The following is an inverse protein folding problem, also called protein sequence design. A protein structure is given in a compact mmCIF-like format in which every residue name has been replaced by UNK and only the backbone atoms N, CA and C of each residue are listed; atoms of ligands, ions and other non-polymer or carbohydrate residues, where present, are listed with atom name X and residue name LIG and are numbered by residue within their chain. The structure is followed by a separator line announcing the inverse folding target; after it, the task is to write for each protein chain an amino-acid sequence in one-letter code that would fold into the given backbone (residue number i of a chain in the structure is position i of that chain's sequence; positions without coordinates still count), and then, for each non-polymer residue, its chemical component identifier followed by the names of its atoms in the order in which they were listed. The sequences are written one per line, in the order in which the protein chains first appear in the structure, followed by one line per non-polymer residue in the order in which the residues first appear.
data_IF_934850333982
#
_entry.id   IF_934850333982
#
_cell.length_a   1.000
_cell.length_b   1.000
_cell.length_c   1.000
_cell.angle_alpha   90.00
_cell.angle_beta   90.00
_cell.angle_gamma   90.00
#
_symmetry.space_group_name_H-M   'P 1'
#
loop_
_entity.id
_entity.type
_entity.pdbx_description
1 polymer ?
#
# COMPACT_ATOMS: atom_id res chain seq x y z
N UNK A 1 -37.73 22.24 -58.65
CA UNK A 1 -38.04 21.28 -58.74
C UNK A 1 -36.61 20.17 -58.91
N UNK A 2 -36.00 19.96 -58.11
CA UNK A 2 -34.71 19.55 -57.96
C UNK A 2 -35.12 17.75 -58.36
N UNK A 3 -35.20 17.29 -59.90
CA UNK A 3 -35.60 15.67 -60.34
C UNK A 3 -33.60 15.48 -60.57
N UNK A 4 -33.81 13.94 -60.25
CA UNK A 4 -32.90 13.27 -59.77
C UNK A 4 -32.18 13.37 -60.83
N UNK A 5 -32.17 13.88 -62.36
CA UNK A 5 -31.82 12.85 -63.67
C UNK A 5 -30.65 14.07 -64.26
N UNK A 6 -30.43 15.18 -63.84
CA UNK A 6 -29.30 16.27 -64.50
C UNK A 6 -28.06 16.47 -63.74
N UNK A 7 -27.59 15.49 -62.08
CA UNK A 7 -26.95 16.59 -61.29
C UNK A 7 -25.71 15.43 -60.90
N UNK A 8 -26.16 14.33 -60.88
CA UNK A 8 -25.16 12.96 -60.65
C UNK A 8 -23.88 12.63 -61.36
N UNK A 9 -22.53 13.39 -60.52
CA UNK A 9 -21.19 12.46 -61.08
C UNK A 9 -21.09 11.15 -61.55
N UNK A 10 -20.63 10.73 -62.89
CA UNK A 10 -21.07 8.90 -62.95
C UNK A 10 -19.56 8.88 -62.03
N UNK A 11 -19.67 6.99 -62.16
CA UNK A 11 -18.66 6.63 -61.42
C UNK A 11 -17.35 6.89 -61.50
N UNK A 12 -17.08 7.70 -62.57
CA UNK A 12 -15.76 7.93 -63.21
C UNK A 12 -15.36 9.53 -63.02
N UNK A 13 -16.11 10.16 -61.98
CA UNK A 13 -15.58 11.57 -61.70
C UNK A 13 -15.85 12.70 -62.67
N UNK A 14 -16.71 11.94 -64.03
CA UNK A 14 -17.12 13.11 -64.49
C UNK A 14 -18.95 13.14 -64.76
N UNK A 15 -19.57 14.74 -64.97
CA UNK A 15 -20.69 15.07 -64.94
C UNK A 15 -21.06 14.73 -66.39
N UNK A 16 -22.56 14.69 -66.28
CA UNK A 16 -22.70 14.54 -68.15
C UNK A 16 -22.76 15.60 -68.83
N UNK A 17 -22.13 15.53 -70.35
CA UNK A 17 -21.94 16.51 -71.04
C UNK A 17 -23.63 17.27 -71.07
N UNK A 18 -23.85 18.09 -70.94
CA UNK A 18 -25.66 18.87 -70.79
C UNK A 18 -25.22 19.88 -72.14
N UNK A 19 -26.54 19.33 -72.96
CA UNK A 19 -26.21 20.22 -74.02
C UNK A 19 -27.48 20.95 -74.05
N UNK A 20 -27.24 22.22 -74.45
CA UNK A 20 -28.45 23.51 -74.28
C UNK A 20 -29.19 23.93 -75.83
N UNK A 21 -30.29 23.95 -75.87
CA UNK A 21 -31.57 25.23 -76.63
C UNK A 21 -31.02 26.10 -76.78
N UNK A 22 -31.15 26.69 -78.16
CA UNK A 22 -31.37 28.19 -77.93
C UNK A 22 -32.34 29.11 -77.17
N UNK A 23 -31.88 29.38 -76.20
CA UNK A 23 -32.89 30.09 -75.16
C UNK A 23 -33.22 29.71 -73.63
N UNK A 24 -31.93 28.24 -73.60
CA UNK A 24 -32.18 27.59 -72.34
C UNK A 24 -30.79 28.25 -70.94
N UNK A 25 -31.33 27.98 -70.03
CA UNK A 25 -30.53 28.02 -68.83
C UNK A 25 -30.38 27.07 -67.39
N UNK A 26 -29.00 26.62 -67.59
CA UNK A 26 -29.21 25.67 -66.48
C UNK A 26 -28.54 26.93 -64.91
N UNK A 27 -29.32 27.06 -64.41
CA UNK A 27 -29.30 27.49 -63.04
C UNK A 27 -28.64 26.94 -61.84
N UNK A 28 -28.40 25.46 -61.55
CA UNK A 28 -27.55 24.49 -60.78
C UNK A 28 -26.70 23.35 -61.70
N UNK A 29 -25.81 23.70 -61.25
CA UNK A 29 -24.58 22.91 -61.91
C UNK A 29 -24.20 22.50 -60.73
N UNK A 30 -24.75 21.46 -59.66
CA UNK A 30 -24.59 21.16 -58.73
C UNK A 30 -23.39 20.12 -59.00
N UNK A 31 -22.02 20.70 -58.80
CA UNK A 31 -20.99 19.93 -59.11
C UNK A 31 -20.72 19.29 -57.35
N UNK A 32 -21.29 18.10 -57.57
CA UNK A 32 -21.16 17.40 -55.87
C UNK A 32 -19.51 17.28 -55.62
N UNK A 33 -19.15 17.96 -54.38
CA UNK A 33 -17.87 18.18 -53.94
C UNK A 33 -18.27 16.80 -52.79
N UNK A 34 -17.55 15.23 -53.62
CA UNK A 34 -17.63 14.81 -52.28
C UNK A 34 -16.05 15.06 -51.67
N UNK A 35 -16.29 15.48 -50.68
CA UNK A 35 -15.02 15.57 -49.39
C UNK A 35 -14.48 14.43 -49.18
N UNK A 36 -13.31 14.06 -49.33
CA UNK A 36 -12.64 12.57 -49.23
C UNK A 36 -12.79 12.36 -47.37
N UNK A 37 -12.67 11.08 -46.70
CA UNK A 37 -12.92 10.56 -45.46
C UNK A 37 -11.61 10.98 -45.00
N UNK A 38 -11.82 11.84 -43.42
CA UNK A 38 -10.69 11.85 -42.79
C UNK A 38 -10.81 10.90 -41.84
N UNK A 39 -9.40 10.96 -41.44
CA UNK A 39 -9.50 9.82 -40.49
C UNK A 39 -9.92 10.32 -39.20
N UNK A 40 -10.27 9.62 -37.97
CA UNK A 40 -10.56 9.58 -36.97
C UNK A 40 -8.86 10.94 -35.97
N UNK A 41 -9.42 11.37 -35.17
CA UNK A 41 -8.65 12.08 -34.26
C UNK A 41 -9.05 11.69 -32.83
N UNK A 42 -8.16 10.70 -32.32
CA UNK A 42 -8.47 10.38 -30.95
C UNK A 42 -7.38 10.54 -29.85
N UNK A 43 -7.66 10.60 -28.91
CA UNK A 43 -6.95 11.82 -27.82
C UNK A 43 -6.66 10.93 -26.55
N UNK A 44 -5.48 11.00 -26.37
CA UNK A 44 -4.61 10.10 -25.20
C UNK A 44 -5.48 9.73 -23.96
N UNK A 45 -5.78 9.12 -23.03
CA UNK A 45 -6.57 8.65 -22.14
C UNK A 45 -5.50 8.55 -21.12
N UNK A 46 -6.30 8.70 -19.88
CA UNK A 46 -5.60 8.09 -18.46
C UNK A 46 -6.91 7.89 -17.43
N UNK A 47 -6.28 6.69 -16.80
CA UNK A 47 -6.79 6.13 -15.68
C UNK A 47 -6.14 5.41 -14.55
N UNK A 48 -6.46 5.63 -13.21
CA UNK A 48 -5.61 5.30 -11.87
C UNK A 48 -6.53 4.42 -11.09
N UNK A 49 -6.04 3.30 -10.78
CA UNK A 49 -7.02 2.01 -10.12
C UNK A 49 -5.79 1.31 -8.95
N UNK A 50 -6.86 0.33 -8.39
CA UNK A 50 -5.72 -0.52 -7.65
C UNK A 50 -5.82 -1.45 -8.23
N UNK A 51 -4.66 -2.52 -7.73
CA UNK A 51 -4.09 -3.51 -8.86
C UNK A 51 -4.69 -4.49 -8.47
N UNK A 52 -6.05 -4.94 -8.02
CA UNK A 52 -6.85 -5.80 -8.18
C UNK A 52 -8.42 -5.33 -8.14
N UNK A 53 -8.52 -4.10 -8.75
CA UNK A 53 -9.73 -3.46 -8.95
C UNK A 53 -9.71 -3.19 -10.41
N UNK A 54 -10.78 -3.95 -11.40
CA UNK A 54 -10.94 -3.81 -12.54
C UNK A 54 -11.56 -2.14 -13.10
N UNK A 55 -10.73 -0.94 -14.01
CA UNK A 55 -11.19 0.00 -14.32
C UNK A 55 -11.60 -0.06 -15.79
N UNK A 56 -12.63 0.12 -15.79
CA UNK A 56 -13.39 0.67 -17.60
C UNK A 56 -13.27 2.22 -17.66
N UNK A 57 -12.27 2.40 -19.26
CA UNK A 57 -12.20 3.64 -19.68
C UNK A 57 -13.09 4.08 -20.70
N UNK A 58 -13.65 4.70 -21.02
CA UNK A 58 -14.36 5.36 -22.16
C UNK A 58 -12.91 5.92 -23.22
N UNK A 59 -12.34 5.06 -23.98
CA UNK A 59 -11.29 5.76 -24.83
C UNK A 59 -12.04 6.53 -25.79
N UNK A 60 -13.08 6.32 -25.96
CA UNK A 60 -13.45 7.52 -27.02
C UNK A 60 -14.75 8.90 -26.90
N UNK A 61 -14.19 8.94 -25.27
CA UNK A 61 -15.31 10.07 -24.92
C UNK A 61 -14.57 11.66 -25.33
N UNK A 62 -13.42 11.26 -25.66
CA UNK A 62 -12.80 11.85 -26.19
C UNK A 62 -12.10 12.60 -27.48
N UNK A 63 -12.31 11.26 -28.36
CA UNK A 63 -12.01 10.93 -29.48
C UNK A 63 -13.42 11.81 -30.50
N UNK A 64 -13.04 12.44 -31.52
CA UNK A 64 -13.81 13.13 -33.07
C UNK A 64 -13.12 12.33 -33.72
N UNK A 65 -14.41 11.91 -34.94
CA UNK A 65 -14.19 12.08 -36.41
C UNK A 65 -14.68 13.44 -37.07
N UNK A 66 -13.89 13.72 -37.63
CA UNK A 66 -14.30 15.14 -38.19
C UNK A 66 -14.98 15.29 -39.34
N UNK A 67 -15.34 13.73 -40.15
CA UNK A 67 -16.98 13.84 -40.96
C UNK A 67 -18.21 13.67 -39.59
N UNK A 68 -17.44 13.28 -38.38
CA UNK A 68 -19.19 12.80 -37.51
C UNK A 68 -19.62 11.95 -37.65
N UNK A 69 -18.76 10.64 -37.92
CA UNK A 69 -18.74 9.00 -37.67
C UNK A 69 -18.66 8.49 -36.91
N UNK A 70 -19.14 7.45 -36.54
CA UNK A 70 -19.34 6.68 -35.09
C UNK A 70 -17.81 5.66 -35.07
N UNK A 71 -17.43 6.06 -34.42
CA UNK A 71 -15.96 5.57 -33.62
C UNK A 71 -16.03 4.32 -33.00
N UNK A 72 -15.48 2.78 -33.44
CA UNK A 72 -15.63 1.87 -33.08
C UNK A 72 -14.09 1.68 -32.41
N UNK A 73 -13.89 0.78 -31.70
CA UNK A 73 -12.48 0.18 -30.99
C UNK A 73 -12.07 -0.99 -31.84
N UNK A 74 -11.09 -1.05 -32.47
CA UNK A 74 -10.20 -2.48 -33.55
C UNK A 74 -9.71 -3.35 -33.10
N UNK A 75 -8.40 -2.65 -32.25
CA UNK A 75 -7.37 -3.13 -31.83
C UNK A 75 -6.82 -2.36 -30.57
N UNK A 76 -5.96 -3.44 -29.39
CA UNK A 76 -5.37 -3.07 -28.30
C UNK A 76 -3.83 -3.42 -28.91
N UNK A 77 -2.89 -2.83 -28.45
CA UNK A 77 -1.59 -3.21 -28.89
C UNK A 77 -1.23 -4.12 -30.28
N UNK A 78 -2.26 -3.67 -31.21
CA UNK A 78 -2.03 -4.45 -32.37
C UNK A 78 -2.59 -5.53 -32.30
N UNK A 79 -3.45 -6.20 -31.39
CA UNK A 79 -4.30 -7.24 -31.24
C UNK A 79 -5.56 -6.96 -31.65
N UNK A 80 -6.23 -7.29 -32.31
CA UNK A 80 -7.92 -7.59 -32.43
C UNK A 80 -8.31 -7.70 -31.40
N UNK A 81 -9.58 -6.74 -30.74
CA UNK A 81 -10.23 -7.01 -30.06
C UNK A 81 -11.53 -6.59 -29.85
N UNK A 82 -13.01 -7.24 -29.62
CA UNK A 82 -14.00 -7.30 -30.16
C UNK A 82 -15.37 -6.95 -28.70
N UNK A 83 -16.70 -6.63 -29.09
CA UNK A 83 -17.22 -5.81 -28.23
C UNK A 83 -17.51 -7.69 -27.39
N UNK A 84 -17.52 -7.46 -26.17
CA UNK A 84 -17.94 -8.82 -25.77
C UNK A 84 -17.29 -10.31 -26.23
N UNK A 85 -16.16 -10.17 -26.70
CA UNK A 85 -15.01 -10.92 -27.07
C UNK A 85 -13.87 -11.26 -25.78
N UNK A 86 -12.79 -12.50 -25.99
CA UNK A 86 -12.00 -12.82 -24.91
C UNK A 86 -11.26 -11.78 -24.86
N UNK A 87 -10.96 -11.78 -23.60
CA UNK A 87 -10.16 -10.82 -22.97
C UNK A 87 -8.20 -10.82 -23.49
N UNK A 88 -7.68 -9.88 -23.98
CA UNK A 88 -6.40 -9.92 -24.39
C UNK A 88 -5.43 -9.56 -23.34
N UNK A 89 -4.28 -10.69 -23.28
CA UNK A 89 -3.86 -10.57 -22.26
C UNK A 89 -2.42 -9.57 -23.14
N UNK A 90 -1.59 -8.80 -21.89
CA UNK A 90 -0.91 -7.92 -22.93
C UNK A 90 0.03 -7.78 -21.30
N UNK A 91 0.69 -8.99 -21.47
CA UNK A 91 2.27 -8.44 -20.28
C UNK A 91 1.38 -8.55 -18.88
N UNK A 92 0.29 -9.76 -18.66
CA UNK A 92 -0.35 -10.51 -17.47
C UNK A 92 -1.47 -8.82 -17.31
N UNK A 93 -1.41 -8.26 -17.58
CA UNK A 93 -3.30 -7.27 -17.51
C UNK A 93 -3.82 -7.55 -18.55
N UNK A 94 -5.36 -8.17 -17.77
CA UNK A 94 -6.21 -8.53 -18.99
C UNK A 94 -6.97 -7.84 -19.60
N UNK A 95 -7.07 -7.18 -20.65
CA UNK A 95 -7.60 -6.11 -21.33
C UNK A 95 -9.18 -6.68 -22.36
N UNK A 96 -10.50 -6.34 -22.14
CA UNK A 96 -11.32 -6.68 -22.68
C UNK A 96 -12.59 -5.56 -22.94
N UNK A 97 -13.46 -5.77 -24.33
CA UNK A 97 -14.27 -4.47 -24.87
C UNK A 97 -15.63 -4.77 -24.15
N UNK A 98 -15.82 -4.17 -22.98
CA UNK A 98 -17.59 -3.99 -22.77
C UNK A 98 -18.03 -3.07 -22.88
N UNK A 99 -18.99 -2.57 -23.44
CA UNK A 99 -20.30 -1.64 -23.33
C UNK A 99 -19.60 -0.23 -23.93
N UNK A 100 -18.58 -0.65 -25.54
CA UNK A 100 -17.97 0.04 -25.56
C UNK A 100 -16.76 0.69 -24.84
N UNK A 101 -16.01 0.14 -23.73
CA UNK A 101 -15.04 0.40 -23.35
C UNK A 101 -14.10 -0.47 -22.83
N UNK A 102 -13.24 0.17 -22.46
CA UNK A 102 -11.88 -0.68 -22.90
C UNK A 102 -11.90 -0.81 -20.56
N UNK A 103 -11.84 -2.42 -20.57
CA UNK A 103 -11.67 -2.52 -18.94
C UNK A 103 -10.15 -3.39 -18.81
N UNK A 104 -9.58 -3.07 -17.95
CA UNK A 104 -7.77 -3.19 -17.65
C UNK A 104 -8.33 -3.97 -15.96
N UNK A 105 -7.73 -5.16 -16.05
CA UNK A 105 -7.42 -5.97 -15.08
C UNK A 105 -5.95 -6.05 -14.63
N UNK A 106 -5.56 -5.74 -13.97
CA UNK A 106 -4.28 -5.72 -13.21
C UNK A 106 -3.95 -6.55 -12.08
N UNK A 107 -4.91 -7.81 -12.18
CA UNK A 107 -4.96 -8.23 -10.78
C UNK A 107 -3.59 -9.14 -10.33
N UNK A 108 -3.35 -10.11 -11.94
CA UNK A 108 -1.91 -10.33 -12.11
C UNK A 108 -0.63 -10.00 -12.11
N UNK A 109 -0.84 -8.52 -12.72
CA UNK A 109 0.21 -8.47 -13.25
C UNK A 109 0.98 -7.73 -11.82
N UNK A 110 0.35 -7.23 -11.11
CA UNK A 110 0.85 -6.63 -10.35
C UNK A 110 0.26 -6.65 -8.86
N UNK A 111 -0.22 -8.45 -8.73
CA UNK A 111 0.00 -9.10 -7.20
C UNK A 111 0.58 -8.67 -6.21
N UNK A 112 1.69 -8.20 -7.01
CA UNK A 112 3.18 -8.62 -5.73
C UNK A 112 3.11 -6.80 -5.61
N UNK A 113 2.12 -5.79 -5.84
CA UNK A 113 2.39 -4.44 -5.31
C UNK A 113 1.81 -4.01 -3.93
N UNK A 114 2.69 -3.73 -3.19
CA UNK A 114 2.42 -3.08 -1.53
C UNK A 114 1.73 -1.88 -1.28
N UNK A 115 1.18 -1.33 -0.42
CA UNK A 115 0.77 -0.28 -0.40
C UNK A 115 2.12 0.84 -0.40
N UNK A 116 1.88 1.62 -1.15
CA UNK A 116 2.73 3.27 -1.57
C UNK A 116 3.53 2.66 -2.61
N UNK A 117 3.45 1.24 -3.34
CA UNK A 117 3.67 1.67 -5.05
C UNK A 117 2.76 1.51 -5.68
N UNK A 118 3.46 1.88 -7.18
CA UNK A 118 2.53 1.89 -8.14
C UNK A 118 3.24 1.45 -9.46
N UNK A 119 2.45 0.82 -10.68
CA UNK A 119 2.85 0.29 -12.11
C UNK A 119 1.56 1.30 -12.77
N UNK A 120 2.42 1.37 -14.20
CA UNK A 120 1.98 2.33 -15.27
C UNK A 120 2.44 1.67 -16.27
N UNK A 121 1.35 1.39 -16.71
CA UNK A 121 1.30 0.44 -18.26
C UNK A 121 0.21 1.13 -19.25
N UNK A 122 1.13 1.16 -20.62
CA UNK A 122 0.37 2.10 -22.05
C UNK A 122 0.24 1.07 -22.79
N UNK A 123 -1.53 1.24 -23.31
CA UNK A 123 -2.12 0.62 -24.17
C UNK A 123 -2.52 1.20 -25.41
N UNK A 124 -1.92 0.99 -26.68
CA UNK A 124 -2.47 1.70 -27.64
C UNK A 124 -3.63 0.89 -27.68
N UNK A 125 -4.48 1.70 -28.41
CA UNK A 125 -5.82 1.76 -29.03
C UNK A 125 -5.80 1.67 -30.33
N UNK A 126 -6.41 1.52 -31.55
CA UNK A 126 -7.38 1.84 -32.55
C UNK A 126 -8.20 1.85 -32.45
N UNK A 127 -8.98 2.78 -33.23
CA UNK A 127 -10.00 3.44 -34.22
C UNK A 127 -10.95 3.51 -35.27
N UNK A 128 -11.59 2.86 -35.49
CA UNK A 128 -11.98 3.00 -37.24
C UNK A 128 -13.54 3.81 -37.64
N UNK A 129 -13.39 4.75 -38.44
CA UNK A 129 -14.69 5.38 -38.69
C UNK A 129 -15.76 4.34 -39.27
N UNK A 130 -15.80 3.30 -39.99
CA UNK A 130 -16.47 2.29 -40.64
C UNK A 130 -16.25 2.84 -42.42
N UNK A 131 -15.63 4.02 -42.30
CA UNK A 131 -15.59 4.72 -43.84
C UNK A 131 -14.15 4.38 -44.42
N UNK A 132 -13.17 3.83 -43.83
CA UNK A 132 -11.85 3.35 -44.00
C UNK A 132 -10.86 4.47 -43.51
N UNK A 133 -10.95 5.28 -42.63
CA UNK A 133 -10.47 6.29 -41.90
C UNK A 133 -9.64 4.94 -40.41
N UNK A 134 -8.69 5.18 -40.39
CA UNK A 134 -8.28 4.61 -38.68
C UNK A 134 -7.15 5.07 -38.23
N UNK A 135 -7.15 5.78 -36.75
CA UNK A 135 -6.07 5.90 -36.44
C UNK A 135 -5.82 5.57 -34.63
N UNK A 136 -5.23 5.43 -34.34
CA UNK A 136 -4.69 5.08 -32.70
C UNK A 136 -4.07 6.45 -31.73
N UNK A 137 -4.41 6.08 -30.97
CA UNK A 137 -3.95 6.94 -29.36
C UNK A 137 -3.68 6.28 -28.05
N UNK A 138 -3.45 6.61 -27.28
CA UNK A 138 -2.94 5.59 -25.78
C UNK A 138 -3.47 6.12 -24.95
N UNK A 139 -4.04 4.48 -24.12
CA UNK A 139 -4.75 5.08 -22.21
C UNK A 139 -3.98 4.37 -21.26
N UNK A 140 -2.92 5.30 -20.70
CA UNK A 140 -1.82 5.35 -19.50
C UNK A 140 -2.75 4.10 -18.51
N UNK A 141 -2.48 3.22 -17.42
CA UNK A 141 -3.10 2.99 -16.95
C UNK A 141 -2.34 2.87 -15.48
N UNK A 142 -2.54 3.34 -14.26
CA UNK A 142 -1.79 3.67 -13.33
C UNK A 142 -2.65 2.72 -12.34
N UNK A 143 -1.57 1.45 -11.92
CA UNK A 143 -2.14 0.53 -10.84
C UNK A 143 -1.26 0.73 -9.74
N UNK A 144 -2.21 1.03 -8.09
CA UNK A 144 -1.56 1.34 -6.92
C UNK A 144 -1.68 0.08 -6.39
N UNK A 145 -0.67 -0.27 -5.41
CA UNK A 145 -0.81 -0.90 -4.37
C UNK A 145 -1.57 -0.79 -3.28
N UNK A 146 -2.81 -1.97 -2.88
CA UNK A 146 -3.95 -2.25 -1.92
C UNK A 146 -3.72 -2.68 -0.83
N UNK A 147 -2.81 -3.38 -0.41
CA UNK A 147 -2.76 -4.32 0.69
C UNK A 147 -1.15 -4.90 1.22
N UNK A 148 -0.58 -4.85 2.36
CA UNK A 148 -0.17 -5.49 2.74
C UNK A 148 -0.55 -6.96 3.79
N UNK A 149 -0.05 -7.83 2.90
CA UNK A 149 -0.88 -9.39 3.35
C UNK A 149 0.08 -9.53 4.62
N UNK A 150 0.32 -10.18 5.46
CA UNK A 150 0.69 -11.12 6.25
C UNK A 150 1.74 -12.04 5.46
N UNK A 151 1.45 -12.17 4.10
CA UNK A 151 2.41 -13.16 3.20
C UNK A 151 3.63 -12.39 2.68
N UNK A 152 3.18 -11.27 1.97
CA UNK A 152 3.40 -10.25 1.47
C UNK A 152 4.65 -9.37 2.53
N UNK A 153 4.59 -9.30 3.41
CA UNK A 153 5.56 -8.64 4.74
C UNK A 153 6.27 -9.51 4.34
N UNK A 154 6.04 -10.70 5.32
CA UNK A 154 7.35 -12.09 4.74
C UNK A 154 7.79 -12.32 4.08
N UNK A 155 7.46 -12.17 3.00
CA UNK A 155 7.93 -11.89 1.46
C UNK A 155 8.97 -10.92 1.07
N UNK A 156 9.24 -9.77 1.57
CA UNK A 156 9.46 -8.81 1.21
C UNK A 156 10.29 -7.48 2.08
N UNK A 157 10.01 -8.05 3.65
CA UNK A 157 10.86 -7.94 4.61
C UNK A 157 12.42 -7.51 3.93
N UNK A 158 13.14 -6.29 3.78
CA UNK A 158 14.58 -6.55 4.12
C UNK A 158 15.19 -6.95 4.90
N UNK A 159 16.38 -7.87 4.73
CA UNK A 159 16.84 -8.96 5.28
C UNK A 159 17.62 -7.95 6.71
N UNK A 160 17.92 -6.55 6.21
CA UNK A 160 18.78 -5.99 7.59
C UNK A 160 18.70 -4.41 7.24
N UNK A 161 18.09 -3.44 8.07
CA UNK A 161 17.49 -1.88 7.82
C UNK A 161 18.91 -0.83 8.89
N UNK A 162 18.20 -0.10 8.75
CA UNK A 162 18.96 1.19 9.69
C UNK A 162 17.80 1.74 10.35
N UNK A 163 17.85 1.98 11.70
CA UNK A 163 17.24 2.41 12.61
C UNK A 163 18.02 3.32 13.11
N UNK A 164 17.52 4.50 13.60
CA UNK A 164 17.95 5.16 14.59
C UNK A 164 16.53 5.92 15.55
N UNK A 165 17.27 5.74 17.22
CA UNK A 165 16.08 6.49 18.01
C UNK A 165 15.91 7.62 18.21
N UNK A 166 14.89 8.22 17.82
CA UNK A 166 14.93 9.90 17.40
C UNK A 166 13.93 10.86 18.68
N UNK A 167 13.30 10.08 19.92
CA UNK A 167 12.34 10.03 20.61
C UNK A 167 12.53 9.46 21.83
N UNK A 168 13.03 9.27 22.90
CA UNK A 168 13.33 8.15 24.16
C UNK A 168 11.95 8.78 24.65
N UNK A 169 11.42 7.29 25.52
CA UNK A 169 11.00 6.98 26.35
C UNK A 169 11.35 7.30 27.72
N UNK A 170 12.71 7.31 27.22
CA UNK A 170 13.32 7.20 29.23
C UNK A 170 14.91 8.60 28.84
N UNK A 171 13.88 9.36 28.85
CA UNK A 171 15.03 11.23 29.10
C UNK A 171 13.83 12.27 29.06
N UNK A 172 13.10 11.52 30.62
CA UNK A 172 12.56 12.63 31.91
C UNK A 172 11.39 12.99 31.82
N UNK A 173 10.33 12.85 30.81
CA UNK A 173 8.53 12.76 31.25
C UNK A 173 7.50 12.13 30.61
N UNK A 174 7.62 11.55 29.51
CA UNK A 174 6.74 11.18 28.85
C UNK A 174 6.35 9.42 29.08
N UNK A 175 4.71 9.33 29.11
CA UNK A 175 4.51 7.50 29.64
C UNK A 175 4.53 6.93 27.94
N UNK A 176 4.58 7.80 26.84
CA UNK A 176 5.25 6.97 25.34
C UNK A 176 5.65 6.60 25.41
N UNK A 177 5.27 5.74 23.88
CA UNK A 177 6.61 4.54 23.53
C UNK A 177 8.01 5.46 23.03
N UNK A 178 8.57 4.79 22.45
CA UNK A 178 10.04 5.27 21.96
C UNK A 178 9.35 5.55 20.34
N UNK A 179 10.37 6.87 19.91
CA UNK A 179 9.88 7.15 18.18
C UNK A 179 11.73 6.25 17.44
N UNK A 180 10.98 5.50 16.58
CA UNK A 180 12.08 5.37 15.70
C UNK A 180 12.04 5.72 14.50
N UNK A 181 13.08 6.66 13.95
CA UNK A 181 13.52 7.11 12.14
C UNK A 181 14.12 5.51 11.51
N UNK A 182 13.15 4.70 11.04
CA UNK A 182 14.23 3.99 10.07
C UNK A 182 14.16 4.70 8.56
N UNK A 183 15.08 4.09 7.88
CA UNK A 183 15.80 4.63 6.82
C UNK A 183 16.00 3.41 5.21
N UNK A 184 16.47 3.93 4.48
CA UNK A 184 16.97 3.27 3.48
C UNK A 184 17.38 1.49 2.88
N UNK A 185 15.81 1.39 3.33
CA UNK A 185 15.29 0.06 3.14
C UNK A 185 14.62 0.26 1.50
N UNK A 186 14.77 1.03 1.60
CA UNK A 186 14.02 1.21 -0.19
C UNK A 186 12.34 1.19 -0.53
N UNK A 187 11.66 0.89 0.90
CA UNK A 187 10.47 0.09 1.01
C UNK A 187 9.79 1.08 1.97
N UNK A 188 8.90 1.80 1.71
CA UNK A 188 8.03 2.86 2.25
C UNK A 188 7.54 2.54 3.51
N UNK A 189 6.73 1.11 3.61
CA UNK A 189 6.19 0.89 4.98
C UNK A 189 7.30 0.79 6.14
N UNK A 190 8.85 0.97 5.77
CA UNK A 190 9.81 1.14 6.77
C UNK A 190 10.59 2.11 6.63
N UNK A 191 10.58 3.10 5.49
CA UNK A 191 11.43 4.53 5.41
C UNK A 191 10.52 5.57 5.66
N UNK A 192 10.40 5.57 7.51
CA UNK A 192 9.41 6.37 7.92
C UNK A 192 9.85 6.56 9.49
N UNK A 193 8.95 7.04 10.46
CA UNK A 193 8.85 7.36 11.59
C UNK A 193 8.06 6.66 12.33
N UNK A 194 8.53 5.31 12.73
CA UNK A 194 7.35 4.72 13.86
C UNK A 194 7.60 5.69 15.11
N UNK A 195 6.15 6.26 15.60
CA UNK A 195 5.93 6.68 16.95
C UNK A 195 5.50 5.87 18.18
N UNK A 196 5.41 4.48 17.85
CA UNK A 196 4.95 3.16 19.27
C UNK A 196 6.12 2.80 18.56
N UNK A 197 7.26 2.76 18.91
CA UNK A 197 8.51 1.21 19.17
C UNK A 197 8.68 1.08 20.22
N UNK A 198 8.54 -0.46 20.76
CA UNK A 198 8.79 -1.30 21.98
C UNK A 198 10.02 -2.04 22.17
N UNK A 199 10.69 -2.09 23.12
CA UNK A 199 11.86 -2.87 23.39
C UNK A 199 11.34 -4.27 24.11
N UNK A 200 12.11 -4.95 23.37
CA UNK A 200 11.90 -7.08 23.66
C UNK A 200 13.52 -6.98 25.25
N UNK A 201 14.10 -5.72 25.50
CA UNK A 201 14.54 -6.55 26.48
C UNK A 201 15.27 -5.26 27.20
N UNK A 202 14.47 -5.20 28.47
CA UNK A 202 15.06 -4.94 29.65
C UNK A 202 16.24 -4.22 29.84
N UNK A 203 17.12 -4.64 30.14
CA UNK A 203 18.72 -4.99 30.06
C UNK A 203 19.49 -3.82 29.61
N UNK A 204 19.15 -4.18 28.57
CA UNK A 204 20.14 -3.42 27.22
C UNK A 204 20.08 -1.59 27.10
N UNK A 205 20.32 -1.14 28.01
CA UNK A 205 20.76 0.14 27.73
C UNK A 205 21.61 0.89 27.48
N UNK A 206 21.66 0.40 26.32
CA UNK A 206 22.47 1.17 25.44
C UNK A 206 22.20 2.05 24.46
N UNK A 207 21.37 2.69 23.95
CA UNK A 207 20.52 3.34 23.26
C UNK A 207 20.45 4.70 24.14
N UNK A 208 20.38 5.19 25.22
CA UNK A 208 20.98 6.01 26.76
C UNK A 208 22.24 6.46 26.48
N UNK A 209 23.03 7.30 25.78
CA UNK A 209 24.04 7.49 25.72
C UNK A 209 24.08 8.41 27.14
N UNK A 210 25.15 8.11 28.00
CA UNK A 210 25.20 8.54 29.35
C UNK A 210 24.85 10.00 29.99
N UNK A 211 23.94 10.05 30.49
CA UNK A 211 23.48 11.00 31.84
C UNK A 211 24.36 12.41 31.16
N UNK A 212 23.21 12.96 30.11
CA UNK A 212 23.80 14.39 29.91
C UNK A 212 24.62 14.21 28.17
N UNK A 213 24.19 13.56 27.94
CA UNK A 213 24.20 13.24 26.13
C UNK A 213 22.23 13.57 25.54
N UNK A 214 22.20 14.24 24.48
CA UNK A 214 21.40 14.53 23.93
C UNK A 214 20.11 13.29 22.76
N UNK A 215 19.60 13.25 23.05
CA UNK A 215 18.89 12.03 22.12
C UNK A 215 19.01 11.97 20.52
N UNK A 216 19.00 13.72 20.08
CA UNK A 216 19.50 13.79 18.60
C UNK A 216 20.89 13.11 18.51
N UNK A 217 21.84 12.50 19.33
CA UNK A 217 23.29 11.86 19.43
C UNK A 217 23.08 10.63 19.39
N UNK A 218 22.01 9.54 19.84
CA UNK A 218 22.01 8.35 19.28
C UNK A 218 22.18 7.52 18.41
N UNK A 219 22.77 6.79 18.23
CA UNK A 219 23.61 6.65 17.37
C UNK A 219 22.37 5.73 16.15
N UNK A 220 23.08 5.40 14.92
CA UNK A 220 22.21 4.99 13.73
C UNK A 220 22.45 3.80 13.68
N UNK A 221 22.12 2.78 14.08
CA UNK A 221 22.00 1.28 13.95
C UNK A 221 21.38 0.15 13.52
N UNK A 222 22.18 -0.62 12.66
CA UNK A 222 21.79 -1.49 11.80
C UNK A 222 20.84 -2.64 12.76
N UNK A 223 20.35 -3.06 12.21
CA UNK A 223 19.28 -4.43 12.60
C UNK A 223 19.13 -5.37 12.00
N UNK A 224 19.05 -6.79 12.35
CA UNK A 224 18.47 -7.57 11.19
C UNK A 224 16.65 -7.70 11.44
N UNK A 225 16.23 -8.16 10.45
CA UNK A 225 14.46 -7.56 10.24
C UNK A 225 13.75 -8.96 10.44
N UNK A 226 13.12 -9.10 11.43
CA UNK A 226 12.07 -10.41 11.65
C UNK A 226 10.93 -9.95 11.13
N UNK A 227 9.75 -10.47 10.77
CA UNK A 227 8.18 -10.73 11.17
C UNK A 227 8.26 -11.59 12.50
N UNK A 228 7.14 -10.48 13.76
CA UNK A 228 7.33 -10.78 14.86
C UNK A 228 6.78 -12.09 15.16
N UNK A 229 6.37 -13.19 14.22
CA UNK A 229 6.10 -14.73 14.61
C UNK A 229 6.81 -15.44 14.77
N UNK A 230 6.74 -16.24 15.96
CA UNK A 230 7.47 -17.30 16.63
C UNK A 230 8.23 -18.35 14.92
N UNK A 231 7.27 -18.73 14.35
CA UNK A 231 7.89 -19.31 13.03
C UNK A 231 8.50 -18.50 11.93
N UNK A 232 8.77 -17.27 12.43
CA UNK A 232 9.78 -16.53 11.18
C UNK A 232 11.31 -15.90 12.18
N UNK A 233 11.16 -15.67 13.49
CA UNK A 233 12.07 -15.80 14.13
C UNK A 233 13.42 -16.99 14.10
N UNK A 234 14.44 -16.14 13.36
CA UNK A 234 15.79 -16.96 13.45
C UNK A 234 15.98 -17.62 14.88
N UNK A 235 16.74 -19.06 14.84
CA UNK A 235 17.26 -19.92 16.05
C UNK A 235 18.43 -18.52 16.56
N UNK A 236 18.01 -18.82 18.09
CA UNK A 236 19.29 -17.63 19.04
C UNK A 236 19.00 -16.66 19.15
N UNK A 237 18.22 -16.31 18.22
CA UNK A 237 17.21 -14.49 18.42
C UNK A 237 16.59 -14.48 20.15
N UNK A 238 16.73 -13.79 20.66
CA UNK A 238 15.88 -14.21 22.54
C UNK A 238 16.37 -15.06 22.84
N UNK A 239 17.55 -15.73 22.54
CA UNK A 239 17.71 -17.35 23.55
C UNK A 239 17.75 -16.74 25.13
N UNK A 240 17.16 -17.74 25.77
CA UNK A 240 17.28 -17.85 27.04
C UNK A 240 16.47 -16.34 27.73
N UNK A 241 15.59 -15.58 26.77
CA UNK A 241 14.82 -14.73 27.48
C UNK A 241 13.42 -15.83 27.86
N UNK A 242 13.21 -15.35 28.61
CA UNK A 242 11.62 -16.02 29.66
C UNK A 242 10.79 -15.46 29.76
N UNK A 243 9.49 -15.29 29.49
CA UNK A 243 8.53 -14.92 29.63
C UNK A 243 8.15 -15.16 31.06
N UNK A 244 7.07 -14.52 31.82
CA UNK A 244 6.22 -14.14 33.34
C UNK A 244 5.35 -15.67 33.30
N UNK A 245 5.33 -16.15 32.26
CA UNK A 245 4.30 -17.47 32.13
C UNK A 245 4.79 -18.21 32.04
N UNK A 246 6.59 -18.26 31.72
CA UNK A 246 7.78 -19.71 32.14
C UNK A 246 7.58 -20.12 30.64
N UNK A 247 7.06 -19.35 29.21
CA UNK A 247 7.70 -19.57 27.97
C UNK A 247 8.98 -19.02 27.56
N UNK A 248 9.40 -19.31 26.58
CA UNK A 248 10.67 -18.65 25.76
C UNK A 248 9.81 -16.98 25.03
N UNK A 249 10.28 -15.89 24.84
CA UNK A 249 10.36 -14.64 24.29
C UNK A 249 9.78 -14.88 22.97
N UNK A 250 10.19 -15.77 22.28
CA UNK A 250 9.86 -15.88 20.96
C UNK A 250 8.43 -16.57 20.78
N UNK A 251 7.65 -17.67 22.09
CA UNK A 251 6.44 -18.15 22.28
C UNK A 251 5.56 -16.95 22.44
N UNK A 252 5.86 -15.44 23.34
CA UNK A 252 5.02 -15.08 23.30
C UNK A 252 4.70 -13.83 22.72
N UNK A 253 5.35 -13.83 21.28
CA UNK A 253 5.37 -13.02 19.80
C UNK A 253 4.10 -12.98 19.52
N UNK A 254 3.06 -13.76 19.35
CA UNK A 254 1.52 -13.75 19.74
C UNK A 254 0.95 -12.94 20.52
N UNK A 255 1.08 -13.01 21.67
CA UNK A 255 0.61 -12.65 22.88
C UNK A 255 1.26 -10.41 22.44
N UNK A 256 2.38 -10.14 22.13
CA UNK A 256 2.90 -9.06 21.53
C UNK A 256 2.69 -8.86 20.53
N UNK A 257 1.94 -9.54 19.52
CA UNK A 257 0.93 -9.12 18.07
C UNK A 257 -0.54 -8.65 18.73
N UNK A 258 -1.14 -9.50 19.53
CA UNK A 258 -2.23 -9.36 20.36
C UNK A 258 -2.22 -7.93 20.89
N UNK A 259 -1.13 -7.69 21.85
CA UNK A 259 -1.51 -6.06 22.18
C UNK A 259 -0.82 -4.88 21.62
N UNK A 260 -0.35 -5.39 20.94
CA UNK A 260 -0.42 -3.75 19.69
C UNK A 260 -1.24 -3.54 19.00
N UNK A 261 -2.28 -4.51 18.61
CA UNK A 261 -3.56 -4.42 18.12
C UNK A 261 -4.41 -4.05 19.06
N UNK A 262 -4.17 -3.59 20.41
CA UNK A 262 -5.56 -3.69 21.11
C UNK A 262 -5.68 -2.12 21.28
N UNK A 263 -4.87 -0.65 20.86
CA UNK A 263 -4.72 -0.16 21.16
C UNK A 263 -5.31 0.67 22.17
N UNK A 264 -4.52 0.23 23.03
CA UNK A 264 -4.24 0.37 25.08
C UNK A 264 -4.29 1.32 25.10
N UNK A 265 -3.27 2.76 24.66
CA UNK A 265 -3.66 4.35 24.77
C UNK A 265 -4.98 5.02 24.49
N UNK A 266 -5.56 4.38 24.07
CA UNK A 266 -6.68 5.39 23.77
C UNK A 266 -8.33 4.49 24.74
N UNK A 267 -8.02 3.70 25.31
CA UNK A 267 -8.57 2.47 26.14
C UNK A 267 -8.62 2.83 27.85
N UNK A 268 -10.15 3.61 28.30
CA UNK A 268 -10.10 3.85 29.54
C UNK A 268 -9.30 2.56 30.37
N UNK A 269 -8.34 3.33 31.37
CA UNK A 269 -7.65 2.20 32.43
C UNK A 269 -8.75 1.78 33.35
N UNK A 270 -9.90 2.64 33.80
CA UNK A 270 -11.13 2.27 34.95
C UNK A 270 -10.72 2.65 36.19
N UNK A 271 -9.90 3.66 35.93
CA UNK A 271 -8.83 4.17 37.61
C UNK A 271 -10.09 5.31 37.83
N UNK A 272 -9.96 5.48 38.94
CA UNK A 272 -10.49 6.70 39.20
C UNK A 272 -10.35 8.16 38.99
N UNK A 273 -11.21 9.20 38.82
CA UNK A 273 -10.69 10.55 38.51
C UNK A 273 -9.19 10.79 39.34
N UNK A 274 -8.34 11.22 39.44
CA UNK A 274 -7.39 11.27 40.31
C UNK A 274 -6.19 10.77 40.01
N UNK A 275 -6.00 9.26 39.11
CA UNK A 275 -4.63 8.49 38.34
C UNK A 275 -4.22 10.00 37.34
N UNK A 276 -2.74 9.51 37.37
CA UNK A 276 -1.82 10.02 36.86
C UNK A 276 -2.59 10.26 35.32
N UNK A 277 -3.15 9.14 34.59
CA UNK A 277 -3.40 8.70 33.43
C UNK A 277 -5.07 7.94 33.70
N UNK A 278 -5.90 8.54 32.49
CA UNK A 278 -7.49 8.19 32.49
C UNK A 278 -7.31 7.06 31.34
N UNK A 279 -6.48 7.13 30.70
CA UNK A 279 -6.22 5.27 29.94
C UNK A 279 -4.89 5.19 29.98
N UNK A 280 -4.77 3.79 29.37
CA UNK A 280 -3.48 2.78 29.54
C UNK A 280 -2.09 3.91 28.87
N UNK A 281 -1.38 3.76 29.55
CA UNK A 281 0.03 4.60 29.06
C UNK A 281 1.28 3.22 27.95
N UNK A 282 1.57 3.76 26.95
CA UNK A 282 2.85 3.26 26.70
C UNK A 282 3.87 2.54 27.78
N UNK A 283 4.42 3.17 28.29
CA UNK A 283 4.66 2.75 29.69
C UNK A 283 4.24 1.39 30.15
N UNK A 284 3.18 1.39 30.63
CA UNK A 284 2.26 0.04 30.65
C UNK A 284 2.36 -1.05 30.15
N UNK A 285 2.04 -0.55 28.58
CA UNK A 285 1.93 -1.32 27.62
C UNK A 285 3.64 -2.08 27.27
N UNK A 286 4.50 -1.32 27.84
CA UNK A 286 6.15 -1.43 27.45
C UNK A 286 6.46 -2.72 28.78
N UNK A 287 5.63 -2.57 29.77
CA UNK A 287 5.94 -2.85 31.30
C UNK A 287 5.39 -4.27 31.13
N UNK A 288 4.37 -4.64 30.12
CA UNK A 288 3.59 -6.09 29.83
C UNK A 288 3.91 -6.49 29.29
N UNK A 289 5.20 -6.04 28.33
CA UNK A 289 5.59 -6.90 27.26
C UNK A 289 6.89 -7.03 27.55
N UNK A 290 7.92 -6.74 28.89
CA UNK A 290 8.79 -6.95 29.22
C UNK A 290 8.39 -8.23 30.52
N UNK A 291 7.19 -8.13 30.94
CA UNK A 291 7.06 -9.03 31.42
C UNK A 291 6.72 -10.46 30.63
N UNK A 292 6.52 -10.39 29.71
CA UNK A 292 6.31 -11.14 28.38
C UNK A 292 7.59 -11.71 27.96
N UNK A 293 8.58 -11.06 27.86
CA UNK A 293 9.77 -11.03 27.04
C UNK A 293 10.75 -12.03 28.64
N UNK A 294 11.13 -10.77 29.45
CA UNK A 294 11.85 -11.10 30.37
C UNK A 294 11.51 -11.47 31.91
N UNK A 295 10.13 -10.93 32.30
CA UNK A 295 9.51 -12.04 33.16
C UNK A 295 10.60 -11.94 34.62
N UNK A 296 10.65 -12.85 35.14
CA UNK A 296 11.50 -13.69 36.22
C UNK A 296 13.05 -12.94 36.77
N UNK A 297 13.28 -12.79 35.41
CA UNK A 297 14.55 -11.63 35.18
C UNK A 297 14.65 -10.27 35.71
N UNK A 298 13.31 -9.90 35.06
CA UNK A 298 13.23 -8.49 35.83
C UNK A 298 13.29 -8.36 37.53
N UNK A 299 12.07 -9.37 38.31
CA UNK A 299 12.14 -9.56 39.81
C UNK A 299 13.59 -9.73 40.42
N UNK A 300 14.56 -10.62 39.72
CA UNK A 300 15.71 -11.17 40.19
C UNK A 300 16.74 -10.22 40.67
N UNK A 301 16.48 -9.46 39.23
CA UNK A 301 17.74 -8.47 39.21
C UNK A 301 17.37 -7.28 39.96
N UNK A 302 16.43 -6.75 40.50
CA UNK A 302 15.46 -5.71 41.40
C UNK A 302 15.21 -4.80 40.17
N UNK A 303 15.16 -5.14 38.81
CA UNK A 303 14.12 -4.36 38.34
C UNK A 303 13.03 -4.59 38.26
N UNK A 304 11.87 -3.98 38.52
CA UNK A 304 10.50 -4.64 38.73
C UNK A 304 10.31 -5.00 40.14
N UNK A 305 8.79 -5.54 39.88
CA UNK A 305 8.27 -5.67 41.30
C UNK A 305 8.47 -7.52 41.54
N UNK A 306 7.55 -7.92 42.34
CA UNK A 306 7.56 -8.91 42.76
C UNK A 306 6.61 -10.48 41.25
N UNK A 307 6.31 -9.92 40.31
CA UNK A 307 5.28 -9.97 39.42
C UNK A 307 6.13 -9.91 38.36
N UNK A 308 7.63 -9.46 38.12
CA UNK A 308 8.13 -9.27 37.17
C UNK A 308 8.00 -8.29 36.05
N UNK A 309 6.91 -7.06 36.63
CA UNK A 309 6.55 -5.91 35.83
C UNK A 309 7.33 -4.75 36.06
N UNK A 310 7.64 -4.08 35.79
CA UNK A 310 8.22 -2.58 35.93
C UNK A 310 7.82 -1.29 34.74
N UNK A 311 7.31 -0.50 35.53
CA UNK A 311 6.69 0.92 35.12
C UNK A 311 7.08 1.80 36.34
N UNK A 312 7.61 3.21 35.54
CA UNK A 312 7.85 4.03 36.62
C UNK A 312 6.58 4.84 37.01
N UNK A 313 6.42 5.17 38.24
CA UNK A 313 5.20 5.59 39.33
C UNK A 313 4.72 7.02 38.39
N UNK A 314 5.79 7.86 38.16
CA UNK A 314 5.62 9.34 37.03
C UNK A 314 4.67 8.69 35.73
N UNK A 315 4.64 7.74 35.21
CA UNK A 315 4.47 7.54 33.69
C UNK A 315 3.09 6.49 33.53
N UNK A 316 3.24 5.99 35.20
CA UNK A 316 1.72 4.92 34.60
C UNK A 316 1.96 3.83 36.18
N UNK A 317 1.07 2.71 36.11
CA UNK A 317 0.78 1.93 36.79
C UNK A 317 1.35 0.57 37.07
N UNK A 318 2.38 -0.30 38.18
CA UNK A 318 2.26 -1.89 37.62
C UNK A 318 0.91 -2.40 37.29
N UNK A 319 0.14 -2.09 38.42
CA UNK A 319 -0.90 -2.30 38.04
C UNK A 319 -2.22 -2.58 36.86
N UNK A 320 -1.59 -0.97 35.91
CA UNK A 320 -2.57 -1.70 35.14
C UNK A 320 -1.70 -2.13 33.83
N UNK A 321 -0.32 -1.98 33.70
CA UNK A 321 0.25 -3.05 33.14
C UNK A 321 0.15 -4.59 33.74
N UNK A 322 0.07 -4.97 35.03
CA UNK A 322 -0.96 -6.23 35.15
C UNK A 322 -2.13 -6.72 34.40
N UNK A 323 -3.10 -5.56 34.14
CA UNK A 323 -3.89 -5.75 33.45
C UNK A 323 -3.98 -6.03 31.91
N UNK A 324 -2.87 -5.03 31.54
CA UNK A 324 -2.74 -5.83 30.29
C UNK A 324 -2.13 -6.97 30.22
N UNK A 325 -1.28 -7.21 30.82
CA UNK A 325 -0.64 -8.55 30.88
C UNK A 325 -1.70 -9.62 30.95
N UNK A 326 -2.42 -9.75 31.62
CA UNK A 326 -3.51 -10.76 31.93
C UNK A 326 -4.28 -10.43 30.82
N UNK A 327 -5.03 -9.53 30.17
CA UNK A 327 -5.95 -9.78 29.39
C UNK A 327 -4.93 -10.08 27.80
N UNK A 328 -3.44 -10.28 27.86
CA UNK A 328 -2.81 -10.83 27.22
C UNK A 328 -2.65 -12.29 26.76
N UNK A 329 -2.77 -13.17 28.28
CA UNK A 329 -2.56 -14.42 28.88
C UNK A 329 -3.87 -15.24 28.47
N UNK A 330 -5.40 -13.93 28.67
CA UNK A 330 -6.02 -14.38 28.47
C UNK A 330 -6.54 -14.76 26.99
N UNK A 331 -6.11 -13.84 26.33
CA UNK A 331 -6.61 -13.80 25.11
C UNK A 331 -5.70 -13.98 23.45
N UNK A 332 -4.21 -13.73 24.05
CA UNK A 332 -3.50 -13.55 22.56
C UNK A 332 -2.94 -14.76 22.48
N UNK A 333 -3.10 -16.17 22.71
CA UNK A 333 -2.68 -17.50 22.42
C UNK A 333 -2.75 -17.53 21.28
N UNK A 334 -2.58 -17.90 20.26
CA UNK A 334 -2.48 -17.84 19.05
C UNK A 334 -2.99 -17.17 18.08
N UNK A 335 -3.01 -15.69 18.10
CA UNK A 335 -3.00 -14.28 17.42
C UNK A 335 -1.92 -14.89 16.44
N UNK A 336 -2.48 -14.43 15.08
CA UNK A 336 -2.12 -14.17 13.88
C UNK A 336 -2.97 -13.22 13.40
N UNK A 337 -1.85 -11.88 13.23
CA UNK A 337 -2.42 -10.63 12.75
C UNK A 337 -3.10 -10.59 11.15
N UNK A 338 -4.01 -10.80 10.88
CA UNK A 338 -5.38 -10.72 9.98
C UNK A 338 -5.24 -9.07 8.71
N UNK A 339 -6.07 -8.77 8.29
CA UNK A 339 -6.22 -8.04 7.35
C UNK A 339 -7.17 -6.75 8.50
N UNK A 340 -6.27 -5.95 8.25
CA UNK A 340 -6.38 -4.82 8.91
C UNK A 340 -6.14 -4.65 10.15
N UNK A 341 -5.10 -5.66 10.80
CA UNK A 341 -4.16 -5.81 12.18
C UNK A 341 -3.16 -5.19 11.57
N UNK A 342 -2.18 -4.91 12.94
CA UNK A 342 -1.18 -4.66 12.63
C UNK A 342 0.17 -5.69 13.16
N UNK A 343 1.04 -5.94 12.35
CA UNK A 343 1.97 -7.07 12.37
C UNK A 343 3.13 -6.48 13.18
N UNK A 344 3.78 -7.13 14.19
CA UNK A 344 5.09 -7.03 14.80
C UNK A 344 6.59 -6.85 13.80
N UNK A 345 7.17 -6.18 13.56
CA UNK A 345 8.38 -6.18 12.98
C UNK A 345 9.23 -6.25 13.86
N UNK A 346 10.63 -7.31 14.17
CA UNK A 346 11.41 -7.14 15.56
C UNK A 346 12.54 -7.10 14.58
N UNK A 347 13.34 -6.06 15.11
CA UNK A 347 14.64 -5.04 14.85
C UNK A 347 16.11 -5.99 15.65
N UNK A 348 16.23 -6.57 15.46
CA UNK A 348 17.66 -7.12 16.06
C UNK A 348 19.23 -6.38 16.03
N UNK A 349 19.50 -5.87 16.76
CA UNK A 349 20.96 -5.10 16.29
C UNK A 349 21.96 -6.12 16.19
N UNK A 350 22.84 -5.31 15.39
CA UNK A 350 23.37 -6.60 14.34
C UNK A 350 25.64 -6.03 15.38
N UNK A 351 25.11 -5.11 15.79
CA UNK A 351 26.37 -4.40 16.64
C UNK A 351 27.23 -5.15 17.83
N UNK A 352 28.22 -6.25 17.72
CA UNK A 352 28.98 -6.10 18.76
C UNK A 352 29.06 -5.14 20.22
N UNK A 353 28.93 -3.88 19.54
CA UNK A 353 29.20 -2.89 20.64
C UNK A 353 28.19 -2.51 21.50
N UNK A 354 27.99 -3.00 22.84
CA UNK A 354 27.19 -2.34 23.95
C UNK A 354 25.99 -1.89 23.30
N UNK A 355 25.01 -1.95 22.24
CA UNK A 355 23.84 -1.83 21.48
C UNK A 355 23.27 -2.93 21.33
N UNK A 356 22.64 -3.66 22.05
CA UNK A 356 21.61 -4.81 22.02
C UNK A 356 20.53 -5.14 22.18
N UNK A 357 19.36 -3.63 22.57
CA UNK A 357 18.50 -3.25 22.59
C UNK A 357 17.29 -3.86 21.35
N UNK A 358 16.60 -4.80 21.21
CA UNK A 358 15.87 -5.01 20.25
C UNK A 358 14.51 -4.60 20.68
N UNK A 359 14.07 -3.75 18.92
CA UNK A 359 12.99 -3.00 18.99
C UNK A 359 11.70 -4.13 18.31
N UNK A 360 10.32 -3.91 18.78
CA UNK A 360 9.02 -4.22 17.87
C UNK A 360 8.59 -3.13 17.22
N UNK A 361 8.58 -2.66 15.60
CA UNK A 361 7.94 -1.99 15.84
C UNK A 361 6.50 -2.53 14.54
N UNK A 362 5.10 -1.66 14.83
CA UNK A 362 4.05 -2.29 13.74
C UNK A 362 3.82 -1.95 12.79
N UNK A 363 3.79 -2.68 11.84
CA UNK A 363 3.09 -2.57 10.06
C UNK A 363 2.11 -2.82 10.24
N UNK A 364 1.02 -1.89 9.27
CA UNK A 364 -0.43 -1.60 9.20
C UNK A 364 -1.00 -3.28 7.96
N UNK A 365 -1.17 -3.98 8.15
CA UNK A 365 -1.91 -4.77 7.26
C UNK A 365 -3.21 -4.31 6.70
N UNK A 366 -3.46 -3.13 6.29
CA UNK A 366 -4.75 -2.64 5.91
C UNK A 366 -4.80 -2.49 4.87
N UNK A 367 -6.22 -2.52 3.93
CA UNK A 367 -6.09 -2.59 2.46
C UNK A 367 -6.67 -1.01 2.47
N UNK A 368 -6.04 -0.31 2.50
CA UNK A 368 -6.12 1.17 1.93
C UNK A 368 -5.18 1.27 0.22
N UNK A 369 -5.42 1.13 -0.43
CA UNK A 369 -5.49 1.57 -2.16
C UNK A 369 -4.60 3.23 -2.16
N UNK A 370 -3.37 2.80 -2.29
CA UNK A 370 -2.48 4.35 -1.49
C UNK A 370 -1.91 3.93 -3.14
N UNK A 371 -1.56 5.32 -3.92
CA UNK A 371 -0.47 5.74 -4.78
C UNK A 371 -0.09 6.78 -4.09
#
# INVERSE_FOLDING_TARGET
VDDTSDSDVGANGEAPAVTLGIGERVQDIDMGVEEPNRDPLPDDDSATTCYDEVVSVNVLENDVDPDGDILTITEVNGLAISEGGPALDIGGVLVSLQSGQLSFDGSIAYADLLTGQEMTDSFTYTVEDGNGGVASANVDVTFCGATDTLDKVKASLPATLTFQVVDEAYGSSSPEAYTLAISGTGDARFDQVFAEAYCLAAYDRALLGRSGTDIFDAPVITANVQVALADCVAPGVMAGQVGINGESAVDNLDLINWIINQDFGSQSNGDAPGGAYSTYTDAEVQGAIWALTDGQALAADGFGDANGLFVRDDLGTEANALEILQAALDNGEGFTPGQNDLVGVFLEPTSPDAHEQPFIVAIDLYEECIC
#
